data_IF_084686392585
#
_entry.id   IF_084686392585
#
_cell.length_a   1.000
_cell.length_b   1.000
_cell.length_c   1.000
_cell.angle_alpha   90.00
_cell.angle_beta   90.00
_cell.angle_gamma   90.00
#
_symmetry.space_group_name_H-M   'P 1'
#
loop_
_entity.id
_entity.type
_entity.pdbx_description
1 polymer ?
#
# COMPACT_ATOMS: atom_id res chain seq x y z
N UNK A 1 7.99 12.07 -11.68
CA UNK A 1 9.34 12.41 -11.55
C UNK A 1 9.86 10.99 -10.58
N UNK A 2 10.86 10.72 -10.71
CA UNK A 2 11.60 9.54 -9.06
C UNK A 2 12.65 10.05 -9.17
N UNK A 3 12.99 10.12 -7.56
CA UNK A 3 14.32 10.94 -6.68
C UNK A 3 15.00 9.83 -6.14
N UNK A 4 15.88 9.10 -6.48
CA UNK A 4 16.49 8.72 -4.98
C UNK A 4 16.38 9.29 -4.11
N UNK A 5 15.93 8.93 -2.78
CA UNK A 5 16.37 9.29 -1.47
C UNK A 5 16.58 8.26 -0.07
N UNK A 6 17.54 8.90 1.01
CA UNK A 6 18.36 7.75 1.71
C UNK A 6 16.51 7.97 2.71
N UNK A 7 16.09 6.83 3.57
CA UNK A 7 15.16 6.53 4.33
C UNK A 7 15.86 7.40 5.43
N UNK A 8 16.55 7.23 6.09
CA UNK A 8 17.32 8.45 6.66
C UNK A 8 17.02 9.76 7.20
N UNK A 9 16.48 10.51 8.01
CA UNK A 9 16.14 11.80 7.38
C UNK A 9 14.95 12.25 6.43
N UNK A 10 14.43 11.21 5.96
CA UNK A 10 13.22 11.31 5.04
C UNK A 10 11.86 12.20 6.08
N UNK A 11 11.48 13.28 5.42
CA UNK A 11 10.48 13.94 6.34
C UNK A 11 9.56 14.44 5.52
N UNK A 12 9.60 13.84 3.94
CA UNK A 12 8.47 14.28 2.79
C UNK A 12 7.02 13.61 3.16
N UNK A 13 6.16 14.58 2.61
CA UNK A 13 4.78 13.95 3.54
C UNK A 13 4.02 13.14 2.30
N UNK A 14 2.98 12.58 2.48
CA UNK A 14 2.87 12.05 1.25
C UNK A 14 1.88 12.56 0.25
N UNK A 15 1.66 13.76 1.23
CA UNK A 15 0.99 15.01 -0.31
C UNK A 15 1.99 15.12 -1.31
N UNK A 16 3.50 15.13 -1.23
CA UNK A 16 5.06 15.59 -1.86
C UNK A 16 5.15 14.41 -2.80
N UNK A 17 5.12 13.05 -1.84
CA UNK A 17 5.51 11.80 -2.45
C UNK A 17 4.50 10.67 -2.31
N UNK A 18 3.76 10.31 -2.61
CA UNK A 18 2.64 9.78 -2.32
C UNK A 18 3.30 8.17 -2.25
N UNK A 19 4.22 7.47 -2.70
CA UNK A 19 4.55 6.39 -2.86
C UNK A 19 6.44 6.42 -2.80
N UNK A 20 6.39 5.62 -1.86
CA UNK A 20 8.14 5.17 -1.61
C UNK A 20 7.85 3.59 -2.08
N UNK A 21 8.73 3.36 -2.73
CA UNK A 21 9.60 1.87 -3.69
C UNK A 21 11.10 1.95 -3.20
N UNK A 22 11.33 0.77 -2.75
CA UNK A 22 12.23 0.19 -2.46
C UNK A 22 12.30 -1.41 -3.50
N UNK A 23 13.21 -1.44 -3.73
CA UNK A 23 14.05 -2.47 -4.36
C UNK A 23 15.40 -3.39 -4.09
N UNK A 24 15.34 -4.32 -4.04
CA UNK A 24 16.30 -5.32 -3.36
C UNK A 24 16.77 -6.20 -3.61
N UNK A 25 17.98 -7.19 -3.69
CA UNK A 25 18.66 -8.24 -4.12
C UNK A 25 18.95 -9.25 -2.83
N UNK A 26 19.23 -7.90 -1.74
CA UNK A 26 20.09 -8.44 -0.17
C UNK A 26 18.51 -8.37 0.88
N UNK A 27 18.89 -9.10 2.06
CA UNK A 27 18.32 -8.64 3.06
C UNK A 27 18.72 -7.34 3.32
N UNK A 28 17.09 -7.01 3.38
CA UNK A 28 16.88 -4.97 4.18
C UNK A 28 16.69 -5.21 5.54
N UNK A 29 17.38 -4.06 6.11
CA UNK A 29 17.58 -4.13 7.67
C UNK A 29 17.71 -2.80 8.09
N UNK A 30 16.05 -2.38 8.37
CA UNK A 30 16.47 -0.84 9.00
C UNK A 30 16.65 -0.62 10.27
N UNK A 31 17.18 0.71 10.91
CA UNK A 31 17.53 1.01 11.92
C UNK A 31 16.48 1.05 12.79
N UNK A 32 15.97 1.23 14.12
CA UNK A 32 14.86 1.88 14.81
C UNK A 32 14.32 3.61 14.30
N UNK A 33 15.70 4.26 14.15
CA UNK A 33 14.71 6.02 12.93
C UNK A 33 13.94 5.07 11.91
N UNK A 34 14.44 4.30 11.07
CA UNK A 34 14.20 4.39 10.01
C UNK A 34 12.84 3.40 9.91
N UNK A 35 12.38 2.75 10.68
CA UNK A 35 11.13 2.19 11.09
C UNK A 35 10.22 2.92 11.48
N UNK A 36 10.49 4.07 12.22
CA UNK A 36 9.70 5.14 12.86
C UNK A 36 9.66 6.16 12.02
N UNK A 37 10.59 6.33 10.98
CA UNK A 37 10.06 6.87 9.71
C UNK A 37 8.91 6.37 8.58
N UNK A 38 9.55 5.29 8.24
CA UNK A 38 8.55 4.40 7.74
C UNK A 38 7.25 3.94 8.52
N UNK A 39 6.57 4.29 9.62
CA UNK A 39 5.52 4.05 10.09
C UNK A 39 4.81 5.93 10.12
N UNK A 40 5.62 6.70 10.44
CA UNK A 40 4.89 7.88 9.88
C UNK A 40 4.13 7.82 8.97
N UNK A 41 5.15 8.09 7.90
CA UNK A 41 4.95 8.20 6.50
C UNK A 41 3.68 7.23 6.18
N UNK A 42 3.94 5.79 6.36
CA UNK A 42 2.11 5.24 6.18
C UNK A 42 1.22 5.50 7.14
N UNK A 43 1.46 5.63 8.43
CA UNK A 43 0.10 6.30 9.19
C UNK A 43 -0.54 7.47 8.51
N UNK A 44 0.61 8.49 7.90
CA UNK A 44 0.40 9.84 7.33
C UNK A 44 -0.40 9.32 6.03
N UNK A 45 -0.92 7.99 5.77
CA UNK A 45 -1.57 8.14 4.57
C UNK A 45 -0.73 7.44 3.45
N UNK A 46 0.80 6.96 3.42
CA UNK A 46 1.51 7.16 2.42
C UNK A 46 1.38 5.32 2.02
N UNK A 47 2.08 5.16 0.57
CA UNK A 47 1.98 3.85 0.41
C UNK A 47 2.99 3.53 0.11
N UNK A 48 3.76 2.09 0.44
CA UNK A 48 5.32 1.47 0.34
C UNK A 48 5.28 0.41 -0.43
N UNK A 49 5.93 0.18 -1.93
CA UNK A 49 6.44 -1.15 -2.44
C UNK A 49 7.39 -1.82 -2.21
N UNK A 50 7.27 -2.96 -2.16
CA UNK A 50 9.09 -3.42 -1.63
C UNK A 50 8.96 -4.86 -2.84
N UNK A 51 9.73 -4.29 -4.01
CA UNK A 51 10.39 -5.31 -5.31
C UNK A 51 11.23 -6.30 -4.61
N UNK A 52 11.04 -7.24 -4.86
CA UNK A 52 12.17 -8.42 -4.66
C UNK A 52 13.45 -8.64 -6.14
N UNK A 53 13.86 -7.88 -6.17
CA UNK A 53 14.52 -7.51 -7.29
C UNK A 53 15.18 -9.42 -7.63
N UNK A 54 14.64 -9.74 -9.07
CA UNK A 54 14.59 -10.76 -9.71
C UNK A 54 14.37 -12.26 -9.25
N UNK A 55 13.25 -11.61 -7.84
CA UNK A 55 12.09 -12.51 -7.17
C UNK A 55 13.54 -13.23 -6.05
N UNK A 56 14.46 -12.16 -5.76
CA UNK A 56 15.08 -12.69 -4.10
C UNK A 56 14.53 -12.82 -3.22
N UNK A 57 14.62 -14.36 -2.59
CA UNK A 57 14.01 -14.61 -1.26
C UNK A 57 14.39 -14.04 -0.36
N UNK A 58 15.59 -13.32 -0.15
CA UNK A 58 16.50 -12.60 0.60
C UNK A 58 15.71 -11.63 1.29
N UNK A 59 15.48 -10.64 -0.01
CA UNK A 59 14.99 -9.25 0.00
C UNK A 59 13.29 -9.58 0.70
N UNK A 60 12.70 -10.76 -0.05
CA UNK A 60 10.97 -10.98 0.24
C UNK A 60 11.16 -11.12 1.61
N UNK A 61 11.48 -11.70 2.26
CA UNK A 61 11.38 -12.25 3.68
C UNK A 61 11.90 -11.07 4.54
N UNK A 62 13.14 -10.65 4.29
CA UNK A 62 13.32 -9.29 5.22
C UNK A 62 12.35 -8.17 5.42
N UNK A 63 11.79 -8.06 3.86
CA UNK A 63 10.63 -6.30 3.75
C UNK A 63 9.63 -7.25 4.72
N UNK A 64 8.96 -8.56 4.79
CA UNK A 64 7.99 -9.14 5.51
C UNK A 64 8.11 -8.84 6.72
N UNK A 65 9.37 -9.09 7.11
CA UNK A 65 9.86 -8.75 8.56
C UNK A 65 9.90 -7.55 9.29
N UNK A 66 10.80 -6.82 8.23
CA UNK A 66 10.87 -5.06 8.74
C UNK A 66 9.15 -4.20 8.73
N UNK A 67 8.29 -4.71 8.05
CA UNK A 67 7.03 -4.36 7.86
C UNK A 67 6.73 -4.77 9.36
N UNK A 68 6.55 -5.91 9.46
CA UNK A 68 5.74 -6.18 10.91
C UNK A 68 6.81 -5.97 12.59
N UNK A 69 7.83 -5.19 11.79
CA UNK A 69 8.77 -4.80 13.36
C UNK A 69 7.99 -3.62 12.68
N UNK A 70 7.63 -2.86 11.98
CA UNK A 70 7.50 -1.32 11.89
C UNK A 70 5.77 -1.05 12.22
N UNK A 71 5.35 -2.08 11.87
CA UNK A 71 3.07 -1.58 12.00
C UNK A 71 3.13 -3.53 12.51
N UNK A 72 3.67 -3.45 13.95
CA UNK A 72 3.11 -4.40 14.89
C UNK A 72 1.83 -5.08 15.07
N UNK A 73 0.52 -3.73 14.72
CA UNK A 73 -0.45 -3.87 15.15
C UNK A 73 -1.36 -4.50 13.83
N UNK A 74 -0.37 -4.29 12.73
CA UNK A 74 -0.51 -4.81 11.77
C UNK A 74 -0.76 -6.15 10.67
N UNK A 75 -1.51 -6.61 10.13
CA UNK A 75 -1.44 -8.36 9.66
C UNK A 75 -1.25 -8.17 8.27
N UNK A 76 0.22 -8.82 7.95
CA UNK A 76 0.60 -8.89 6.93
C UNK A 76 -0.83 -10.15 6.23
N UNK A 77 -1.16 -10.10 4.47
CA UNK A 77 -1.72 -10.93 4.34
C UNK A 77 -1.68 -10.99 2.37
N UNK A 78 -1.60 -12.02 1.81
CA UNK A 78 -1.87 -12.09 0.75
C UNK A 78 -3.13 -11.40 0.37
N UNK A 79 -2.36 -10.40 -0.70
CA UNK A 79 -3.68 -9.59 -1.42
C UNK A 79 -4.75 -10.68 -1.88
N UNK A 80 -6.00 -10.68 -2.07
CA UNK A 80 -7.30 -11.69 -2.71
C UNK A 80 -7.14 -11.12 -4.01
N UNK A 81 -7.66 -12.28 -5.19
CA UNK A 81 -7.48 -11.99 -6.58
C UNK A 81 -8.40 -10.84 -7.14
N UNK A 82 -9.60 -10.70 -6.34
CA UNK A 82 -10.85 -9.81 -6.69
C UNK A 82 -10.62 -8.28 -5.96
N UNK A 83 -9.37 -8.38 -5.29
CA UNK A 83 -8.69 -7.07 -4.68
C UNK A 83 -9.05 -5.65 -5.66
N UNK A 84 -9.75 -4.91 -5.37
CA UNK A 84 -9.67 -3.35 -6.21
C UNK A 84 -8.17 -3.16 -6.36
N UNK A 85 -7.28 -3.41 -5.93
CA UNK A 85 -6.12 -2.78 -6.39
C UNK A 85 -5.54 -3.60 -7.75
N UNK A 86 -6.00 -4.72 -8.08
CA UNK A 86 -5.66 -5.67 -8.89
C UNK A 86 -6.76 -5.42 -10.23
N UNK A 87 -7.66 -4.42 -10.14
CA UNK A 87 -8.75 -3.81 -11.23
C UNK A 87 -8.76 -2.94 -11.28
N UNK A 88 -7.80 -1.64 -11.27
CA UNK A 88 -7.75 -0.47 -10.97
C UNK A 88 -8.00 0.03 -12.71
N UNK A 89 -7.36 -0.54 -13.24
CA UNK A 89 -6.77 0.39 -14.73
C UNK A 89 -6.98 -1.00 -15.84
N UNK A 90 -6.34 -2.13 -15.87
CA UNK A 90 -6.77 -3.39 -16.40
C UNK A 90 -6.85 -4.85 -15.33
N UNK A 91 -7.31 -5.55 -15.61
CA UNK A 91 -7.36 -7.02 -15.25
C UNK A 91 -6.31 -8.06 -14.97
N UNK A 92 -6.12 -7.91 -14.41
CA UNK A 92 -4.73 -8.51 -13.55
C UNK A 92 -4.66 -10.09 -13.33
N UNK A 93 -5.89 -10.44 -13.84
CA UNK A 93 -6.19 -11.88 -12.89
C UNK A 93 -4.80 -12.97 -13.59
N UNK A 94 -4.43 -12.72 -14.52
CA UNK A 94 -3.36 -13.78 -15.34
C UNK A 94 -2.31 -12.64 -15.72
N UNK A 95 -1.22 -13.23 -14.87
CA UNK A 95 -0.03 -12.82 -15.40
C UNK A 95 1.14 -13.79 -15.67
N UNK A 96 2.34 -13.69 -16.39
CA UNK A 96 3.73 -14.57 -17.08
C UNK A 96 4.84 -14.21 -16.38
N UNK A 97 5.30 -14.66 -15.92
CA UNK A 97 7.03 -14.52 -15.71
C UNK A 97 7.69 -14.59 -16.96
N UNK A 98 8.96 -14.25 -16.72
CA UNK A 98 10.14 -14.47 -17.82
C UNK A 98 9.85 -16.24 -18.21
N UNK A 99 9.65 -17.02 -17.87
CA UNK A 99 9.55 -18.31 -18.28
C UNK A 99 8.25 -18.86 -18.91
N UNK A 100 7.02 -17.81 -18.98
CA UNK A 100 6.13 -17.78 -19.69
C UNK A 100 4.94 -18.31 -19.35
N UNK A 101 5.49 -19.17 -17.71
CA UNK A 101 4.16 -19.38 -16.67
C UNK A 101 3.26 -18.29 -16.14
N UNK A 102 1.95 -18.85 -16.69
CA UNK A 102 0.88 -18.26 -16.73
C UNK A 102 0.32 -18.56 -14.89
N UNK A 103 0.08 -17.56 -14.11
CA UNK A 103 0.02 -17.22 -13.08
C UNK A 103 -0.97 -16.22 -12.33
N UNK A 104 -1.34 -16.26 -11.34
CA UNK A 104 -2.54 -15.25 -10.62
C UNK A 104 -1.10 -13.80 -9.93
N UNK A 105 -1.77 -12.95 -9.54
CA UNK A 105 -0.91 -12.20 -9.14
C UNK A 105 -0.34 -12.32 -7.52
N UNK A 106 0.85 -11.97 -7.56
CA UNK A 106 0.90 -12.64 -5.94
C UNK A 106 1.93 -11.32 -5.38
N UNK A 107 0.99 -10.90 -4.38
CA UNK A 107 1.70 -9.76 -3.77
C UNK A 107 0.96 -9.51 -2.16
N UNK A 108 1.43 -9.75 -1.26
CA UNK A 108 1.60 -9.79 -0.01
C UNK A 108 1.28 -8.25 0.54
N UNK A 109 0.07 -7.90 1.21
CA UNK A 109 -0.31 -6.42 1.80
C UNK A 109 -0.59 -6.31 3.10
N UNK A 110 -0.25 -5.57 3.60
CA UNK A 110 -0.61 -4.56 4.66
C UNK A 110 -1.82 -3.82 4.76
N UNK A 111 -2.86 -3.57 5.56
CA UNK A 111 -3.84 -2.66 5.28
C UNK A 111 -3.74 -1.57 6.54
N UNK A 112 -3.97 -0.49 6.46
CA UNK A 112 -4.13 0.71 7.47
C UNK A 112 -5.44 0.85 7.22
N UNK A 113 -6.79 0.89 8.00
CA UNK A 113 -7.98 1.05 7.77
C UNK A 113 -8.37 0.67 6.45
N UNK A 114 -9.18 0.29 5.59
CA UNK A 114 -9.06 0.32 4.26
C UNK A 114 -8.71 0.29 3.05
N UNK A 115 -7.54 0.67 3.01
CA UNK A 115 -6.35 0.83 2.22
C UNK A 115 -5.67 0.02 2.41
N UNK A 116 -4.95 -0.37 1.13
CA UNK A 116 -3.60 -1.02 1.16
C UNK A 116 -2.38 0.02 1.90
N UNK A 117 -1.80 -0.25 2.34
CA UNK A 117 -0.39 0.86 2.87
C UNK A 117 0.87 0.46 2.60
N UNK A 118 1.05 -1.00 2.38
CA UNK A 118 2.25 -1.39 1.64
C UNK A 118 2.14 -2.94 0.76
N UNK A 119 2.72 -3.06 -0.24
CA UNK A 119 2.62 -4.23 -0.78
C UNK A 119 3.76 -4.87 -1.21
N UNK A 120 4.48 -5.93 -0.59
CA UNK A 120 5.14 -6.73 -1.42
C UNK A 120 5.19 -7.97 -2.05
N UNK A 121 6.53 -7.76 -3.17
CA UNK A 121 6.12 -8.70 -4.59
C UNK A 121 7.43 -9.49 -4.29
N UNK A 122 6.69 -10.94 -3.99
CA UNK A 122 7.88 -11.74 -4.18
C UNK A 122 8.61 -12.38 -5.48
N UNK A 123 8.25 -11.74 -6.77
CA UNK A 123 8.54 -11.61 -7.98
C UNK A 123 9.07 -10.62 -8.43
N UNK A 124 9.86 -10.17 -9.63
CA UNK A 124 10.75 -8.69 -9.62
C UNK A 124 9.73 -8.02 -10.27
N UNK A 125 9.08 -6.37 -10.22
CA UNK A 125 8.45 -6.06 -10.77
C UNK A 125 9.17 -5.09 -11.77
N UNK A 126 10.52 -4.57 -11.05
CA UNK A 126 11.46 -3.70 -11.91
C UNK A 126 12.34 -4.19 -12.93
N UNK A 127 12.56 -5.54 -12.79
CA UNK A 127 13.29 -6.52 -13.92
C UNK A 127 12.05 -6.03 -15.64
N UNK A 128 11.33 -6.28 -15.29
CA UNK A 128 9.97 -6.24 -16.33
C UNK A 128 9.33 -5.03 -17.07
N UNK A 129 9.68 -4.07 -15.52
CA UNK A 129 9.40 -2.68 -16.00
C UNK A 129 10.89 -2.16 -17.19
N UNK A 130 11.87 -2.38 -16.24
CA UNK A 130 13.35 -1.96 -17.15
C UNK A 130 13.17 -2.75 -18.46
N UNK A 131 12.96 -4.39 -18.94
CA UNK A 131 12.41 -4.80 -20.05
C UNK A 131 14.26 -5.33 -20.30
N UNK A 132 14.87 -5.29 -19.14
CA UNK A 132 16.42 -6.07 -19.53
C UNK A 132 15.92 -7.34 -18.82
N UNK A 133 16.56 -8.35 -19.95
CA UNK A 133 16.82 -9.56 -18.97
C UNK A 133 17.83 -9.89 -18.23
N UNK A 134 17.67 -10.24 -17.46
CA UNK A 134 19.26 -10.37 -16.76
C UNK A 134 19.37 -11.88 -16.71
N UNK A 135 19.91 -12.40 -18.24
CA UNK A 135 19.83 -13.32 -18.69
C UNK A 135 21.27 -13.92 -17.88
N UNK A 136 22.05 -13.46 -17.41
CA UNK A 136 23.01 -14.03 -16.23
C UNK A 136 22.57 -14.65 -15.23
N UNK A 137 21.42 -14.68 -14.53
CA UNK A 137 20.88 -15.03 -12.87
C UNK A 137 19.81 -16.20 -13.54
N UNK A 138 20.64 -17.60 -13.44
CA UNK A 138 19.77 -18.36 -14.15
C UNK A 138 18.40 -18.52 -13.16
N UNK A 139 18.27 -18.35 -11.63
CA UNK A 139 17.30 -18.46 -11.11
C UNK A 139 16.68 -17.04 -10.73
N UNK A 140 16.61 -16.08 -11.61
CA UNK A 140 15.62 -14.92 -11.46
C UNK A 140 14.06 -15.45 -11.74
N UNK A 141 13.64 -15.05 -10.88
CA UNK A 141 11.80 -14.89 -11.26
C UNK A 141 11.57 -13.41 -10.72
N UNK A 142 11.10 -13.36 -12.22
CA UNK A 142 10.30 -11.67 -12.25
C UNK A 142 8.89 -12.11 -13.42
N UNK A 143 8.11 -10.93 -13.34
CA UNK A 143 6.80 -10.69 -13.87
C UNK A 143 7.36 -10.59 -15.62
N UNK A 144 7.06 -10.43 -16.45
CA UNK A 144 7.51 -10.11 -17.84
C UNK A 144 6.73 -9.10 -18.26
N UNK A 145 7.75 -8.13 -18.83
CA UNK A 145 7.40 -7.10 -19.59
C UNK A 145 6.02 -6.30 -19.45
N UNK A 146 4.93 -6.97 -20.21
CA UNK A 146 3.73 -6.98 -20.44
C UNK A 146 2.91 -6.87 -19.00
N UNK A 147 3.12 -8.50 -18.23
CA UNK A 147 2.30 -8.38 -17.15
C UNK A 147 2.73 -7.22 -16.13
N UNK A 148 4.26 -7.35 -15.66
CA UNK A 148 4.82 -6.07 -14.56
C UNK A 148 3.58 -4.82 -15.26
N UNK A 149 4.25 -4.35 -16.25
CA UNK A 149 3.59 -2.86 -16.79
C UNK A 149 1.90 -2.95 -15.92
N UNK A 150 1.13 -3.74 -16.49
CA UNK A 150 0.17 -4.05 -16.00
C UNK A 150 -0.30 -3.74 -14.20
N UNK A 151 0.52 -4.30 -13.77
CA UNK A 151 0.43 -4.61 -12.16
C UNK A 151 1.23 -3.60 -11.65
N UNK A 152 1.98 -2.88 -12.83
CA UNK A 152 2.35 -1.96 -12.40
C UNK A 152 1.33 -0.73 -12.48
N UNK A 153 0.85 -0.35 -13.62
CA UNK A 153 -0.60 0.75 -13.66
C UNK A 153 -1.31 0.53 -13.11
N UNK A 154 -2.01 -0.54 -12.50
CA UNK A 154 -2.64 -0.83 -10.91
C UNK A 154 -2.54 -0.29 -9.82
N UNK A 155 -1.01 -0.47 -9.37
CA UNK A 155 -0.11 0.07 -8.16
C UNK A 155 -0.37 1.39 -7.94
N UNK A 156 -0.09 1.93 -9.25
CA UNK A 156 -0.12 3.65 -9.42
C UNK A 156 -1.20 4.26 -9.20
N UNK A 157 -1.99 3.60 -10.26
CA UNK A 157 -3.79 3.95 -9.97
C UNK A 157 -4.17 3.86 -8.59
N UNK A 158 -3.77 2.94 -7.70
CA UNK A 158 -4.65 2.66 -6.92
C UNK A 158 -4.15 3.48 -5.49
N UNK A 159 -2.92 3.39 -5.65
CA UNK A 159 -1.92 4.72 -4.96
C UNK A 159 -2.44 6.27 -5.03
N UNK A 160 -2.33 6.43 -6.30
CA UNK A 160 -3.19 7.49 -6.90
C UNK A 160 -4.29 8.05 -6.32
N UNK A 161 -5.38 7.07 -6.45
CA UNK A 161 -6.98 6.96 -6.57
C UNK A 161 -7.31 7.28 -4.76
N UNK A 162 -6.41 6.04 -3.71
CA UNK A 162 -6.61 5.74 -2.37
C UNK A 162 -6.22 7.05 -1.73
N UNK A 163 -5.01 7.85 -2.32
CA UNK A 163 -4.28 8.34 -1.27
C UNK A 163 -5.13 9.44 -0.51
N UNK A 164 -6.06 9.74 -1.18
CA UNK A 164 -7.28 10.95 -0.23
C UNK A 164 -7.63 10.35 0.73
N UNK A 165 -8.76 8.67 0.65
CA UNK A 165 -8.87 8.10 1.41
C UNK A 165 -7.96 7.92 2.70
N UNK A 166 -6.21 7.52 2.40
CA UNK A 166 -5.61 7.52 3.04
C UNK A 166 -4.87 8.93 4.43
N UNK A 167 -5.21 9.78 3.71
CA UNK A 167 -5.28 11.58 4.62
C UNK A 167 -5.81 11.48 5.27
N UNK A 168 -7.21 10.93 4.74
CA UNK A 168 -8.97 11.06 5.79
C UNK A 168 -8.76 10.14 6.90
N UNK A 169 -7.85 8.97 6.50
CA UNK A 169 -7.96 7.82 7.84
C UNK A 169 -7.06 8.63 8.75
N UNK A 170 -6.13 9.55 7.89
CA UNK A 170 -4.63 9.64 9.10
C UNK A 170 -5.24 11.19 10.18
N UNK A 171 -5.83 11.67 9.10
CA UNK A 171 -7.17 12.53 10.50
C UNK A 171 -7.84 12.50 11.20
N UNK A 172 -8.53 11.18 10.80
CA UNK A 172 -9.32 10.78 11.81
C UNK A 172 -9.00 9.79 13.13
N UNK A 173 -7.53 9.46 13.31
CA UNK A 173 -6.71 9.22 14.72
C UNK A 173 -6.24 10.46 15.12
N UNK A 174 -6.52 11.30 14.79
CA UNK A 174 -5.94 12.94 15.33
C UNK A 174 -6.97 14.08 15.97
N UNK A 175 -8.32 13.46 15.50
CA UNK A 175 -9.48 14.24 16.23
C UNK A 175 -10.12 13.72 17.64
N UNK A 176 -9.57 15.31 18.06
CA UNK A 176 -9.90 15.31 19.62
C UNK A 176 -11.79 15.94 19.75
N UNK A 177 -12.58 15.76 20.72
CA UNK A 177 -14.10 16.26 20.44
C UNK A 177 -13.99 17.71 20.00
N UNK A 178 -12.48 18.16 20.13
CA UNK A 178 -12.57 20.09 19.79
C UNK A 178 -12.83 20.39 18.71
N UNK A 179 -12.01 19.28 18.36
CA UNK A 179 -11.54 19.99 16.50
C UNK A 179 -13.08 19.78 15.36
N UNK A 180 -14.25 19.41 16.65
CA UNK A 180 -15.42 18.56 15.38
C UNK A 180 -16.40 19.71 14.92
N UNK A 181 -15.77 20.78 15.56
CA UNK A 181 -16.62 22.39 15.15
C UNK A 181 -16.28 22.71 13.63
N UNK A 182 -14.65 22.93 13.53
CA UNK A 182 -14.14 24.31 12.69
C UNK A 182 -14.44 23.96 11.15
N UNK A 183 -14.79 23.01 10.43
CA UNK A 183 -14.84 22.21 9.08
C UNK A 183 -16.20 21.46 9.24
N UNK A 184 -17.69 22.70 8.43
CA UNK A 184 -18.68 21.74 8.11
C UNK A 184 -18.90 22.69 6.67
N UNK A 185 -18.59 22.08 5.46
CA UNK A 185 -19.77 21.67 4.48
C UNK A 185 -20.92 20.95 5.10
N UNK A 186 -21.70 21.19 5.04
CA UNK A 186 -23.09 20.88 5.59
C UNK A 186 -23.29 19.73 5.02
N UNK A 187 -22.26 18.26 4.89
CA UNK A 187 -23.50 16.98 4.85
C UNK A 187 -24.65 16.93 5.62
N UNK A 188 -25.69 16.92 5.28
CA UNK A 188 -27.06 16.88 5.90
C UNK A 188 -27.48 15.39 5.83
N UNK A 189 -27.20 14.76 7.06
CA UNK A 189 -27.54 12.96 7.12
C UNK A 189 -28.79 13.05 7.98
N UNK A 190 -29.77 12.16 7.41
CA UNK A 190 -31.30 12.56 8.19
C UNK A 190 -31.11 10.61 8.78
N UNK A 191 -30.96 10.53 10.25
CA UNK A 191 -31.17 9.48 10.76
C UNK A 191 -32.62 9.36 10.87
N UNK A 192 -33.56 8.22 10.16
CA UNK A 192 -34.86 8.19 10.57
C UNK A 192 -35.25 7.63 12.20
N UNK A 193 -36.52 8.09 12.78
CA UNK A 193 -36.52 7.31 13.95
C UNK A 193 -37.53 6.50 13.60
N UNK A 194 -37.60 4.92 13.71
CA UNK A 194 -38.63 3.89 13.55
C UNK A 194 -38.99 3.92 15.50
N UNK A 195 -40.16 2.99 15.35
CA UNK A 195 -41.40 2.44 16.58
C UNK A 195 -39.93 1.48 17.12
N UNK A 196 -38.81 0.81 16.46
CA UNK A 196 -38.08 -0.06 16.64
C UNK A 196 -36.81 0.34 17.70
N UNK A 197 -35.98 -0.27 17.91
CA UNK A 197 -34.55 0.15 18.75
C UNK A 197 -34.04 0.66 17.44
N UNK A 198 -34.01 2.07 17.38
CA UNK A 198 -32.98 3.11 15.54
C UNK A 198 -31.65 3.28 16.23
N UNK A 199 -31.62 3.44 17.68
CA UNK A 199 -30.37 4.25 18.26
C UNK A 199 -29.49 3.23 18.93
N UNK A 200 -29.03 1.90 18.72
CA UNK A 200 -28.12 1.30 19.14
C UNK A 200 -27.13 1.64 18.97
N UNK A 201 -26.16 2.64 17.94
CA UNK A 201 -25.23 3.28 17.82
C UNK A 201 -25.43 4.82 17.96
N UNK A 202 -25.88 5.31 18.45
CA UNK A 202 -26.17 6.92 18.92
C UNK A 202 -25.17 7.58 18.18
N UNK A 203 -23.41 7.41 18.18
CA UNK A 203 -22.53 7.57 17.56
C UNK A 203 -22.07 7.93 16.26
N UNK A 204 -22.62 6.56 15.66
CA UNK A 204 -21.83 6.47 14.59
C UNK A 204 -22.22 7.21 13.01
N UNK A 205 -23.28 7.76 13.06
CA UNK A 205 -23.92 9.10 12.15
C UNK A 205 -22.71 10.19 12.03
N UNK A 206 -22.67 10.52 13.68
CA UNK A 206 -21.81 11.60 13.76
C UNK A 206 -20.29 11.49 13.21
N UNK A 207 -19.69 10.08 13.71
CA UNK A 207 -18.64 9.77 13.80
C UNK A 207 -18.46 10.05 12.03
N UNK A 208 -19.44 9.22 11.15
CA UNK A 208 -19.37 9.40 9.89
C UNK A 208 -19.25 10.27 8.97
N UNK A 209 -19.50 11.62 9.79
CA UNK A 209 -19.60 12.93 9.39
C UNK A 209 -18.62 13.55 9.99
N UNK A 210 -17.32 13.06 10.50
CA UNK A 210 -16.47 13.70 10.57
C UNK A 210 -15.60 13.52 9.72
N UNK A 211 -15.50 12.49 8.80
CA UNK A 211 -14.77 12.87 7.80
C UNK A 211 -14.28 13.75 6.84
#
# INVERSE_FOLDING_TARGET
KVEATPLAGFNATPAEIPVLYFSGGRSLNFTDAERETLRRYLLAGGMVWFDSVVGSPYFYKSALTELSRTLPEAQIRRLPEDHPLLHMVDDTVKLSTKTKQEMLPVLDAVHIGSRVAAVVSPYGLGAGWDNTAPELIKQADYYDAPSALRLGMNLVAYAMGYFRVGQAHAKAQIYSDEDAQANADPVVFAQVRTSGVWNTEPGAANNLLRF
#
